data_IF_443746766193
#
_entry.id   IF_443746766193
#
_cell.length_a   1.000
_cell.length_b   1.000
_cell.length_c   1.000
_cell.angle_alpha   90.00
_cell.angle_beta   90.00
_cell.angle_gamma   90.00
#
_symmetry.space_group_name_H-M   'P 1'
#
loop_
_entity.id
_entity.type
_entity.pdbx_description
1 polymer ?
#
# COMPACT_ATOMS: atom_id res chain seq x y z
N UNK A 1 -15.56 16.37 -5.28
CA UNK A 1 -14.34 15.96 -4.68
C UNK A 1 -14.50 15.05 -3.61
N UNK A 2 -15.49 15.40 -2.75
CA UNK A 2 -15.32 14.73 -1.43
C UNK A 2 -15.56 13.10 -1.60
N UNK A 3 -16.17 12.66 -2.27
CA UNK A 3 -16.75 11.14 -2.46
C UNK A 3 -15.57 10.94 -3.43
N UNK A 4 -14.96 11.08 -4.11
CA UNK A 4 -13.72 10.92 -5.06
C UNK A 4 -12.38 10.69 -4.03
N UNK A 5 -12.38 11.31 -2.76
CA UNK A 5 -11.27 11.32 -1.53
C UNK A 5 -11.54 10.15 -0.44
N UNK A 6 -12.61 10.15 -0.41
CA UNK A 6 -13.02 9.09 0.47
C UNK A 6 -13.13 7.68 -0.44
N UNK A 7 -13.61 7.72 -1.53
CA UNK A 7 -13.62 6.46 -2.02
C UNK A 7 -12.03 6.14 -2.15
N UNK A 8 -11.36 6.85 -2.56
CA UNK A 8 -9.64 6.62 -2.59
C UNK A 8 -8.98 6.30 -1.60
N UNK A 9 -9.47 7.31 -0.35
CA UNK A 9 -9.59 6.97 0.98
C UNK A 9 -9.42 5.10 1.77
N UNK A 10 -10.87 4.92 1.40
CA UNK A 10 -11.42 3.57 1.51
C UNK A 10 -10.41 2.74 0.58
N UNK A 11 -10.03 2.39 -0.50
CA UNK A 11 -9.52 1.62 -1.13
C UNK A 11 -7.67 1.70 -0.44
N UNK A 12 -7.35 2.88 -0.61
CA UNK A 12 -5.96 2.68 -0.14
C UNK A 12 -5.71 2.41 1.16
N UNK A 13 -6.87 2.31 2.26
CA UNK A 13 -6.51 1.21 3.29
C UNK A 13 -6.70 -0.13 3.27
N UNK A 14 -7.73 -0.41 2.56
CA UNK A 14 -7.91 -1.81 1.80
C UNK A 14 -6.57 -2.45 1.60
N UNK A 15 -6.54 -1.66 0.03
CA UNK A 15 -4.74 -1.73 -0.28
C UNK A 15 -3.56 -2.05 0.24
N UNK A 16 -3.40 -1.05 1.63
CA UNK A 16 -2.45 -1.67 2.65
C UNK A 16 -2.16 -2.34 3.36
N UNK A 17 -3.94 -3.18 3.72
CA UNK A 17 -4.09 -4.26 4.88
C UNK A 17 -3.81 -5.44 4.02
N UNK A 18 -4.49 -5.61 2.73
CA UNK A 18 -4.72 -6.89 2.33
C UNK A 18 -2.75 -6.88 1.40
N UNK A 19 -2.17 -6.09 0.99
CA UNK A 19 -1.06 -5.94 -0.05
C UNK A 19 -0.25 -6.02 0.84
N UNK A 20 -0.42 -5.18 2.36
CA UNK A 20 0.69 -5.05 3.39
C UNK A 20 0.95 -6.45 4.16
N UNK A 21 -0.27 -7.60 4.35
CA UNK A 21 -0.62 -8.57 4.85
C UNK A 21 0.52 -9.70 3.73
N UNK A 22 0.37 -9.71 2.43
CA UNK A 22 0.86 -10.30 1.43
C UNK A 22 2.23 -10.13 1.54
N UNK A 23 2.59 -8.98 1.55
CA UNK A 23 4.08 -8.73 1.64
C UNK A 23 5.23 -9.03 2.98
N UNK A 24 4.38 -9.13 3.99
CA UNK A 24 4.88 -9.60 5.17
C UNK A 24 4.87 -11.22 5.40
N UNK A 25 3.66 -11.63 4.50
CA UNK A 25 3.92 -13.48 4.43
C UNK A 25 4.44 -13.98 3.43
N UNK A 26 4.82 -13.31 2.26
CA UNK A 26 5.77 -13.85 1.07
C UNK A 26 7.28 -13.78 1.47
N UNK A 27 7.97 -13.71 2.85
CA UNK A 27 8.96 -13.99 3.81
C UNK A 27 9.54 -15.60 3.48
N UNK A 28 9.21 -15.50 2.47
CA UNK A 28 9.78 -17.21 2.00
C UNK A 28 11.23 -17.09 2.11
N UNK A 29 11.65 -17.91 3.19
CA UNK A 29 13.28 -17.88 3.56
C UNK A 29 14.15 -19.33 2.73
N UNK A 30 14.66 -19.08 1.50
CA UNK A 30 15.63 -19.84 1.09
C UNK A 30 16.68 -20.50 1.54
N UNK A 31 17.02 -21.19 2.27
CA UNK A 31 18.57 -21.93 2.36
C UNK A 31 18.95 -22.25 1.42
N UNK A 32 20.26 -21.66 1.30
CA UNK A 32 21.57 -21.79 -0.13
C UNK A 32 22.29 -22.33 0.75
N UNK A 33 23.01 -23.66 0.57
CA UNK A 33 23.93 -24.07 1.12
C UNK A 33 24.79 -24.02 2.73
N UNK A 34 22.89 -24.24 3.71
CA UNK A 34 23.01 -23.98 4.53
C UNK A 34 23.31 -22.27 5.46
N UNK A 35 23.80 -21.37 4.50
CA UNK A 35 23.51 -20.04 4.63
C UNK A 35 22.00 -19.61 4.49
N UNK A 36 21.16 -18.94 5.25
CA UNK A 36 19.89 -18.69 5.40
C UNK A 36 20.34 -17.06 4.78
N UNK A 37 19.92 -16.79 3.55
CA UNK A 37 19.81 -15.56 2.40
C UNK A 37 18.77 -15.72 2.13
N UNK A 38 17.81 -14.62 3.43
CA UNK A 38 16.62 -14.24 3.26
C UNK A 38 16.62 -13.19 2.15
N UNK A 39 16.81 -13.51 0.97
CA UNK A 39 16.44 -13.13 -0.07
C UNK A 39 14.52 -12.54 -0.05
N UNK A 40 14.58 -11.05 0.09
CA UNK A 40 12.75 -10.79 0.18
C UNK A 40 12.54 -10.52 -1.10
N UNK A 41 11.59 -12.26 -1.69
CA UNK A 41 10.70 -12.20 -3.12
C UNK A 41 9.40 -11.64 -2.94
N UNK A 42 9.19 -11.24 -1.61
CA UNK A 42 8.05 -10.24 -1.71
C UNK A 42 8.30 -9.21 -2.23
N UNK A 43 7.26 -8.91 -3.49
CA UNK A 43 6.59 -7.58 -4.40
C UNK A 43 6.06 -6.69 -3.38
N UNK A 44 6.97 -5.41 -3.29
CA UNK A 44 6.50 -4.52 -2.41
C UNK A 44 5.69 -3.68 -3.35
N UNK A 45 6.13 -3.61 -5.01
CA UNK A 45 5.18 -2.40 -5.63
C UNK A 45 3.34 -2.05 -5.33
N UNK A 46 2.94 -3.36 -5.29
CA UNK A 46 1.53 -2.93 -4.66
C UNK A 46 1.01 -2.43 -3.29
N UNK A 47 2.03 -2.60 -2.43
CA UNK A 47 1.73 -2.18 -1.24
C UNK A 47 2.34 -0.63 -1.11
N UNK A 48 3.71 -0.27 -1.80
CA UNK A 48 3.68 1.08 -2.49
C UNK A 48 3.02 1.93 -2.81
N UNK A 49 2.27 1.54 -4.24
CA UNK A 49 1.01 1.71 -5.05
C UNK A 49 -0.23 2.20 -3.75
N UNK A 50 -0.23 1.38 -3.15
CA UNK A 50 -1.65 1.38 -2.14
C UNK A 50 -1.40 2.64 -1.27
N UNK A 51 -0.04 3.01 -0.99
CA UNK A 51 0.00 4.10 0.18
C UNK A 51 -0.15 5.06 -0.45
N UNK A 52 0.59 5.68 -1.54
CA UNK A 52 0.46 6.52 -2.77
C UNK A 52 -0.86 6.70 -2.77
N UNK A 53 -1.66 5.77 -3.07
CA UNK A 53 -3.52 6.02 -3.34
C UNK A 53 -4.04 6.68 -1.65
N UNK A 54 -3.42 6.25 -0.61
CA UNK A 54 -3.78 6.76 0.45
C UNK A 54 -3.84 8.20 0.52
N UNK A 55 -2.56 8.27 0.76
CA UNK A 55 -2.03 9.54 0.51
C UNK A 55 -2.61 10.72 -0.38
N UNK A 56 -3.04 10.66 -1.87
CA UNK A 56 -3.29 11.57 -2.78
C UNK A 56 -4.86 11.51 -2.26
N UNK A 57 -5.69 10.00 -2.08
CA UNK A 57 -7.10 10.01 -1.37
C UNK A 57 -7.01 11.56 0.03
N UNK A 58 -6.09 11.00 1.32
CA UNK A 58 -6.30 12.18 2.65
C UNK A 58 -6.02 13.60 1.50
N UNK A 59 -5.05 13.88 0.84
CA UNK A 59 -4.87 14.88 0.24
C UNK A 59 -5.65 15.86 -0.12
N UNK A 60 -6.58 14.94 -1.04
CA UNK A 60 -8.04 15.62 -1.87
C UNK A 60 -9.55 15.41 -0.95
N UNK A 61 -9.09 14.84 0.26
CA UNK A 61 -9.93 15.14 0.94
C UNK A 61 -10.37 15.86 1.75
N UNK A 62 -8.63 16.40 2.40
CA UNK A 62 -8.17 17.70 2.63
C UNK A 62 -8.19 19.01 2.05
N UNK A 63 -8.13 18.77 0.52
CA UNK A 63 -8.09 20.13 -0.06
C UNK A 63 -9.92 20.73 -0.18
N UNK A 64 -9.49 21.63 0.35
CA UNK A 64 -10.88 22.22 0.52
C UNK A 64 -11.40 22.66 -0.91
N UNK A 65 -12.50 22.38 -1.43
CA UNK A 65 -13.75 22.72 -2.91
C UNK A 65 -13.29 24.36 -3.03
N UNK A 66 -12.74 24.87 -4.11
CA UNK A 66 -11.87 26.54 -3.89
C UNK A 66 -13.67 26.77 -4.66
N UNK A 67 -14.76 27.50 -3.63
CA UNK A 67 -15.29 28.06 -3.45
C UNK A 67 -15.19 29.49 -4.49
N UNK A 68 -15.51 29.16 -5.72
CA UNK A 68 -15.06 30.19 -6.70
C UNK A 68 -16.72 30.75 -6.69
#
# INVERSE_FOLDING_TARGET
MKIVGIVLLVLGIIGLAIFGIQALNDSESFNVLGVDVAVSKANWNPVIVSAVVLVVGIVLAMAKPKRT
#
